data_IF_203968416805
#
_entry.id   IF_203968416805
#
_cell.length_a   1.000
_cell.length_b   1.000
_cell.length_c   1.000
_cell.angle_alpha   90.00
_cell.angle_beta   90.00
_cell.angle_gamma   90.00
#
_symmetry.space_group_name_H-M   'P 1'
#
loop_
_entity.id
_entity.type
_entity.pdbx_description
1 polymer ?
#
# COMPACT_ATOMS: atom_id res chain seq x y z
N UNK A 1 13.74 -16.50 7.61
CA UNK A 1 14.29 -15.97 9.18
C UNK A 1 12.72 -14.98 8.73
N UNK A 2 11.86 -14.22 9.46
CA UNK A 2 11.10 -13.41 9.69
C UNK A 2 12.01 -11.93 9.81
N UNK A 3 11.40 -11.36 8.73
CA UNK A 3 12.26 -9.87 8.21
C UNK A 3 12.29 -8.52 9.31
N UNK A 4 13.47 -7.95 10.25
CA UNK A 4 12.89 -7.08 11.15
C UNK A 4 13.14 -5.78 10.67
N UNK A 5 12.22 -5.13 11.50
CA UNK A 5 11.83 -3.54 11.06
C UNK A 5 12.17 -3.10 12.29
N UNK A 6 13.05 -2.15 12.52
CA UNK A 6 13.69 -1.17 13.19
C UNK A 6 12.09 -0.07 13.28
N UNK A 7 11.04 0.71 14.20
CA UNK A 7 10.41 1.54 14.74
C UNK A 7 11.03 2.77 15.48
N UNK A 8 11.67 3.94 14.98
CA UNK A 8 12.26 4.93 16.08
C UNK A 8 10.90 5.57 16.13
N UNK A 9 10.35 5.94 17.28
CA UNK A 9 9.31 7.34 17.71
C UNK A 9 9.57 7.67 19.00
N UNK A 10 9.41 8.42 19.52
CA UNK A 10 9.69 9.55 20.94
C UNK A 10 8.51 9.44 21.56
N UNK A 11 7.22 8.73 20.63
CA UNK A 11 6.22 8.50 21.48
C UNK A 11 6.01 7.19 21.32
N UNK A 12 5.68 6.39 23.20
CA UNK A 12 5.96 5.15 23.23
C UNK A 12 4.41 4.42 22.68
N UNK A 13 3.33 5.36 22.98
CA UNK A 13 1.92 4.61 22.01
C UNK A 13 1.96 4.70 21.26
N UNK A 14 2.48 5.61 19.88
CA UNK A 14 2.82 5.11 18.64
C UNK A 14 3.81 4.39 18.45
N UNK A 15 4.70 4.21 18.74
CA UNK A 15 5.52 3.10 18.53
C UNK A 15 4.99 2.09 18.84
N UNK A 16 4.29 1.47 19.83
CA UNK A 16 4.03 0.22 20.55
C UNK A 16 2.55 -0.02 19.26
N UNK A 17 1.56 0.93 19.08
CA UNK A 17 0.76 0.44 18.26
C UNK A 17 1.61 -0.14 16.72
N UNK A 18 2.56 0.64 16.13
CA UNK A 18 3.38 0.17 14.95
C UNK A 18 3.49 -1.06 15.13
N UNK A 19 4.23 -1.38 16.38
CA UNK A 19 5.07 -2.80 16.58
C UNK A 19 4.07 -3.45 16.49
N UNK A 20 2.79 -3.33 17.38
CA UNK A 20 1.83 -4.47 17.36
C UNK A 20 1.29 -5.00 15.78
N UNK A 21 0.92 -3.80 15.09
CA UNK A 21 0.52 -4.57 13.60
C UNK A 21 1.73 -4.87 12.91
N UNK A 22 2.83 -4.14 12.74
CA UNK A 22 4.05 -4.97 11.94
C UNK A 22 4.21 -6.59 12.46
N UNK A 23 4.14 -6.87 13.91
CA UNK A 23 4.33 -8.16 14.65
C UNK A 23 3.01 -8.86 14.12
N UNK A 24 1.62 -8.38 13.77
CA UNK A 24 0.98 -9.15 13.67
C UNK A 24 0.88 -9.41 11.99
N UNK A 25 1.33 -8.81 11.47
CA UNK A 25 2.06 -9.44 9.85
C UNK A 25 3.39 -10.40 9.60
N UNK A 26 3.76 -10.46 11.06
CA UNK A 26 4.86 -11.32 10.63
C UNK A 26 6.25 -10.97 10.60
N UNK A 27 6.46 -9.63 10.91
CA UNK A 27 7.75 -9.28 11.19
C UNK A 27 8.66 -8.79 12.62
N UNK A 28 9.59 -9.32 12.27
CA UNK A 28 10.26 -8.79 13.93
C UNK A 28 10.58 -7.43 14.02
N UNK A 29 10.17 -7.01 14.96
CA UNK A 29 10.37 -5.67 15.41
C UNK A 29 11.16 -5.04 16.79
N UNK A 30 11.91 -4.12 16.14
CA UNK A 30 12.95 -3.58 17.37
C UNK A 30 12.35 -2.15 17.41
N UNK A 31 12.46 -1.72 18.64
CA UNK A 31 11.82 0.12 19.08
C UNK A 31 13.03 0.74 19.51
N UNK A 32 13.06 1.84 19.28
CA UNK A 32 14.43 2.96 19.57
C UNK A 32 13.51 3.95 19.71
N UNK A 33 13.56 4.83 20.99
CA UNK A 33 12.59 5.92 21.58
C UNK A 33 13.73 7.83 21.36
N UNK A 34 14.79 7.25 20.71
CA UNK A 34 15.46 8.50 20.01
C UNK A 34 16.51 8.43 19.06
N UNK A 35 16.68 8.69 17.93
CA UNK A 35 17.80 8.70 16.64
C UNK A 35 19.38 8.45 17.34
N UNK A 36 19.58 7.89 18.40
CA UNK A 36 21.08 7.77 19.08
C UNK A 36 20.13 6.50 18.98
N UNK A 37 19.53 6.10 19.87
CA UNK A 37 19.49 4.17 19.94
C UNK A 37 18.41 3.60 18.86
N UNK A 38 17.91 4.69 17.93
CA UNK A 38 18.01 3.90 16.54
C UNK A 38 19.18 3.79 15.11
N UNK A 39 19.96 4.82 15.79
CA UNK A 39 21.60 4.85 15.19
C UNK A 39 21.79 3.17 16.15
N UNK A 40 22.22 3.32 17.10
CA UNK A 40 22.99 2.31 17.70
C UNK A 40 22.12 0.73 16.94
N UNK A 41 20.84 0.71 17.13
CA UNK A 41 20.21 -0.55 16.77
C UNK A 41 20.22 -0.56 15.45
N UNK A 42 19.90 0.22 14.26
CA UNK A 42 20.97 0.05 13.06
C UNK A 42 22.37 -0.88 12.97
N UNK A 43 23.04 -0.20 13.63
CA UNK A 43 24.12 -0.91 13.92
C UNK A 43 24.46 -2.68 13.96
N UNK A 44 23.33 -2.75 15.43
CA UNK A 44 23.72 -3.84 16.12
C UNK A 44 22.48 -5.22 15.51
N UNK A 45 21.67 -4.90 15.29
CA UNK A 45 20.55 -5.26 14.94
C UNK A 45 20.11 -5.28 13.38
N UNK A 46 20.94 -4.96 12.51
CA UNK A 46 20.66 -4.70 10.64
C UNK A 46 19.97 -4.88 10.47
N UNK A 47 18.48 -3.87 10.42
CA UNK A 47 17.08 -4.42 10.47
C UNK A 47 16.74 -4.05 8.73
N UNK A 48 16.23 -4.85 7.96
CA UNK A 48 16.00 -4.83 6.74
C UNK A 48 14.81 -3.52 6.15
N UNK A 49 14.68 -2.79 7.21
CA UNK A 49 13.69 -1.70 7.31
C UNK A 49 13.75 -0.86 8.30
N UNK A 50 13.76 0.54 7.97
CA UNK A 50 13.47 1.40 9.54
C UNK A 50 12.27 2.08 9.13
N UNK A 51 11.53 2.54 10.29
CA UNK A 51 10.42 3.34 10.42
C UNK A 51 10.82 4.68 11.24
N UNK A 52 11.16 5.53 10.73
CA UNK A 52 11.54 6.78 11.60
C UNK A 52 11.02 7.96 11.57
N UNK A 53 10.33 8.13 12.52
CA UNK A 53 9.75 9.64 13.68
C UNK A 53 10.75 10.76 12.88
N UNK A 54 10.16 11.79 12.14
CA UNK A 54 10.73 13.32 12.01
C UNK A 54 11.69 13.84 13.14
N UNK A 55 10.59 14.34 14.14
CA UNK A 55 10.45 14.32 15.26
C UNK A 55 10.77 13.87 16.53
N UNK A 56 12.07 13.58 16.62
CA UNK A 56 12.64 12.47 17.54
C UNK A 56 13.69 13.59 18.44
N UNK A 57 13.95 13.17 20.09
CA UNK A 57 14.78 14.01 20.80
C UNK A 57 16.44 13.68 20.55
N UNK A 58 17.29 14.46 20.65
CA UNK A 58 18.75 13.77 20.89
C UNK A 58 19.24 13.69 19.13
N UNK A 59 18.90 13.90 18.35
CA UNK A 59 18.65 13.05 16.80
C UNK A 59 17.98 13.41 15.94
N UNK A 60 17.00 14.26 15.43
CA UNK A 60 16.08 14.69 14.21
C UNK A 60 16.02 13.40 13.26
N UNK A 61 15.29 12.96 12.28
CA UNK A 61 15.52 12.20 11.66
C UNK A 61 15.95 12.11 10.32
N UNK A 62 15.80 13.52 9.94
CA UNK A 62 16.63 13.89 8.81
C UNK A 62 18.06 13.82 9.27
N UNK A 63 18.50 14.24 10.40
CA UNK A 63 20.12 14.05 10.81
C UNK A 63 20.45 12.52 10.75
N UNK A 64 19.43 11.52 10.89
CA UNK A 64 19.82 10.59 10.79
C UNK A 64 19.67 9.84 9.93
N UNK A 65 18.92 10.19 8.81
CA UNK A 65 18.87 9.86 7.36
C UNK A 65 20.26 10.06 6.80
N UNK A 66 20.84 11.34 7.05
CA UNK A 66 22.38 11.68 6.55
C UNK A 66 23.08 11.28 7.21
N UNK A 67 22.87 10.23 8.12
CA UNK A 67 24.09 9.28 8.93
C UNK A 67 24.40 7.88 8.55
N UNK A 68 23.18 7.68 8.51
CA UNK A 68 22.69 6.41 7.77
C UNK A 68 23.34 6.38 6.42
N UNK A 69 22.98 7.35 5.22
CA UNK A 69 23.34 7.39 3.87
C UNK A 69 24.63 7.46 3.69
N UNK A 70 25.36 8.21 4.73
CA UNK A 70 27.10 7.90 4.71
C UNK A 70 27.72 7.15 5.09
N UNK A 71 27.18 6.22 6.11
CA UNK A 71 27.74 4.81 6.63
C UNK A 71 27.20 3.79 5.40
N UNK A 72 28.91 3.27 5.20
CA UNK A 72 28.46 2.30 3.95
C UNK A 72 27.64 1.04 3.94
N UNK A 73 27.66 0.44 5.56
CA UNK A 73 27.20 -0.58 6.13
C UNK A 73 25.47 -0.45 5.97
N UNK A 74 25.11 0.75 6.16
CA UNK A 74 23.89 1.42 6.62
C UNK A 74 22.81 2.15 5.24
N UNK A 75 24.16 2.61 4.53
CA UNK A 75 23.06 3.32 2.80
C UNK A 75 21.94 2.29 2.61
N UNK A 76 22.25 1.27 2.33
CA UNK A 76 21.29 0.83 1.27
C UNK A 76 19.86 0.34 2.20
N UNK A 77 19.60 0.55 3.66
CA UNK A 77 18.87 0.44 4.75
C UNK A 77 17.29 0.86 4.25
N UNK A 78 16.56 0.49 3.67
CA UNK A 78 15.18 1.57 3.21
C UNK A 78 14.92 2.30 4.82
N UNK A 79 14.28 3.35 4.00
CA UNK A 79 13.90 4.36 5.23
C UNK A 79 12.54 4.60 4.90
N UNK A 80 11.48 4.30 5.69
CA UNK A 80 9.85 5.10 6.14
C UNK A 80 10.11 6.31 6.64
N UNK A 81 9.68 7.20 6.61
CA UNK A 81 9.70 8.45 7.58
C UNK A 81 8.04 8.54 7.93
N UNK A 82 7.79 8.76 9.58
CA UNK A 82 6.79 9.21 10.13
C UNK A 82 6.76 10.75 10.23
N UNK A 83 5.49 11.64 9.61
CA UNK A 83 5.79 13.12 9.77
C UNK A 83 4.68 13.73 10.28
N UNK A 84 4.50 14.26 11.10
CA UNK A 84 3.21 15.01 11.86
C UNK A 84 2.72 16.45 11.16
N UNK A 85 3.52 16.58 9.92
CA UNK A 85 3.11 17.53 9.10
C UNK A 85 4.03 17.85 7.83
N UNK A 86 3.55 17.68 6.15
CA UNK A 86 4.65 18.06 5.62
C UNK A 86 3.78 19.47 4.94
N UNK A 87 4.71 20.70 4.84
CA UNK A 87 4.69 21.51 4.00
C UNK A 87 5.47 20.64 2.64
N UNK A 88 5.38 21.12 2.04
CA UNK A 88 5.70 20.24 0.24
C UNK A 88 7.16 20.01 0.12
N UNK A 89 7.87 21.65 0.89
CA UNK A 89 9.31 21.64 1.24
C UNK A 89 9.71 20.45 2.10
N UNK A 90 9.27 20.10 3.23
CA UNK A 90 10.23 18.80 4.32
C UNK A 90 10.15 17.41 3.66
N UNK A 91 9.25 17.04 2.97
CA UNK A 91 8.74 16.09 1.56
C UNK A 91 9.86 16.51 1.14
N UNK A 92 10.16 17.29 -0.17
CA UNK A 92 10.85 16.87 -0.69
C UNK A 92 12.29 17.11 -0.31
N UNK A 93 12.74 17.51 0.79
CA UNK A 93 13.69 17.83 1.30
C UNK A 93 14.44 16.50 2.09
N UNK A 94 13.52 15.47 2.24
CA UNK A 94 13.79 14.30 2.81
C UNK A 94 13.76 13.19 1.53
N UNK A 95 13.25 13.26 0.86
CA UNK A 95 13.38 12.56 -0.64
C UNK A 95 14.56 12.54 -1.80
N UNK A 96 15.31 13.99 -1.18
CA UNK A 96 16.36 14.80 -1.70
C UNK A 96 17.54 14.11 -0.56
N UNK A 97 16.93 13.71 0.50
CA UNK A 97 17.95 13.10 1.40
C UNK A 97 18.14 11.33 1.52
N UNK A 98 17.14 10.79 0.72
CA UNK A 98 17.36 9.05 0.19
C UNK A 98 16.52 8.79 1.40
N UNK A 99 15.10 9.11 1.76
CA UNK A 99 14.23 8.45 1.87
C UNK A 99 13.71 7.50 1.17
N UNK A 100 13.05 6.74 1.19
CA UNK A 100 12.34 5.94 0.62
C UNK A 100 10.60 6.22 0.04
N UNK A 101 10.11 6.49 1.15
CA UNK A 101 8.79 6.98 1.53
C UNK A 101 8.35 7.96 2.46
N UNK A 102 7.26 8.02 2.67
CA UNK A 102 6.63 8.84 3.70
C UNK A 102 5.06 8.84 4.23
N UNK A 103 4.67 8.74 5.16
CA UNK A 103 3.61 8.94 5.79
C UNK A 103 3.71 10.11 6.67
N UNK A 104 2.18 10.47 6.40
CA UNK A 104 1.72 11.67 7.41
C UNK A 104 1.59 10.97 8.37
N UNK A 105 1.59 11.58 9.91
CA UNK A 105 0.82 11.72 10.92
C UNK A 105 -0.49 12.30 11.09
N UNK A 106 -2.15 12.19 11.72
CA UNK A 106 -1.83 10.72 11.76
C UNK A 106 -2.54 10.01 10.71
N UNK A 107 -1.72 8.45 11.21
CA UNK A 107 -2.11 7.51 9.69
C UNK A 107 -2.74 6.00 10.46
N UNK A 108 -3.31 6.08 9.28
CA UNK A 108 -3.78 4.55 9.52
C UNK A 108 -2.89 3.24 9.39
N UNK A 109 -3.06 2.53 10.32
CA UNK A 109 -1.59 1.62 10.76
C UNK A 109 -1.51 0.24 9.34
N UNK A 110 -2.95 0.24 8.54
CA UNK A 110 -2.78 -1.06 7.79
C UNK A 110 -2.18 -0.11 6.85
N UNK A 111 -2.16 0.99 6.38
CA UNK A 111 -1.31 1.65 5.46
C UNK A 111 0.30 1.97 5.50
N UNK A 112 0.55 2.05 7.08
CA UNK A 112 1.81 1.97 7.11
C UNK A 112 2.29 0.28 6.24
N UNK A 113 1.98 -1.08 7.32
CA UNK A 113 2.41 -1.85 6.76
C UNK A 113 2.48 -2.57 5.19
N UNK A 114 1.40 -1.70 4.60
CA UNK A 114 1.50 -1.68 3.31
C UNK A 114 2.52 -0.85 2.58
N UNK A 115 2.51 0.01 3.10
CA UNK A 115 3.90 0.97 2.94
C UNK A 115 5.54 -0.13 2.72
N UNK A 116 5.32 -0.94 4.29
CA UNK A 116 6.86 -1.34 4.98
C UNK A 116 6.67 -2.63 4.01
N UNK A 117 5.66 -3.33 3.61
CA UNK A 117 5.82 -4.35 2.45
C UNK A 117 6.28 -4.06 1.24
N UNK A 118 5.67 -3.03 0.64
CA UNK A 118 6.09 -2.40 -0.54
C UNK A 118 7.91 -1.81 -1.15
N UNK A 119 8.04 -1.21 0.07
CA UNK A 119 9.67 -1.10 0.19
C UNK A 119 10.73 -2.41 0.82
N UNK A 120 10.04 -2.99 1.02
CA UNK A 120 10.67 -4.40 1.70
C UNK A 120 10.96 -5.31 0.02
N UNK A 121 10.24 -5.15 -0.73
CA UNK A 121 10.03 -5.96 -2.02
C UNK A 121 10.74 -5.32 -2.81
N UNK A 122 10.55 -4.17 -3.22
CA UNK A 122 11.85 -3.32 -3.61
C UNK A 122 13.34 -3.45 -3.30
N UNK A 123 13.67 -3.64 -1.97
CA UNK A 123 15.06 -3.32 -1.61
C UNK A 123 15.28 -4.64 -1.78
N UNK A 124 14.81 -5.68 -1.41
CA UNK A 124 15.25 -7.27 -1.26
C UNK A 124 15.73 -7.90 -2.93
N UNK A 125 15.63 -7.16 -3.56
CA UNK A 125 15.96 -8.00 -5.08
C UNK A 125 15.39 -8.76 -5.64
N UNK A 126 14.24 -9.44 -4.59
CA UNK A 126 13.84 -10.07 -4.92
C UNK A 126 12.37 -9.79 -5.93
N UNK A 127 12.52 -9.14 -7.05
CA UNK A 127 11.96 -9.22 -8.32
C UNK A 127 10.63 -10.76 -8.02
N UNK A 128 9.97 -10.71 -6.96
CA UNK A 128 8.81 -11.27 -7.34
C UNK A 128 7.95 -10.14 -8.06
N UNK A 129 7.32 -10.08 -8.60
CA UNK A 129 6.52 -9.04 -9.06
C UNK A 129 5.53 -9.10 -8.20
N UNK A 130 5.28 -7.78 -7.39
CA UNK A 130 3.71 -7.60 -6.98
C UNK A 130 2.86 -8.48 -7.36
N UNK A 131 1.79 -8.91 -7.19
CA UNK A 131 0.85 -9.82 -7.45
C UNK A 131 0.45 -9.11 -8.24
N UNK A 132 0.35 -9.65 -9.56
CA UNK A 132 -0.38 -8.90 -10.59
C UNK A 132 -1.59 -9.80 -10.65
N UNK A 133 -3.17 -8.96 -10.25
CA UNK A 133 -4.04 -9.53 -10.27
C UNK A 133 -4.53 -9.42 -11.93
N UNK A 134 -4.81 -10.47 -12.56
CA UNK A 134 -5.46 -10.79 -13.91
C UNK A 134 -6.63 -11.50 -13.89
N UNK A 135 -7.40 -10.78 -15.13
CA UNK A 135 -8.82 -11.62 -15.71
C UNK A 135 -9.06 -10.58 -16.99
N UNK A 136 -8.49 -12.04 -18.01
CA UNK A 136 -8.48 -12.17 -19.60
C UNK A 136 -6.97 -11.20 -19.60
N UNK A 137 -7.66 -9.59 -20.68
CA UNK A 137 -6.69 -8.26 -21.00
C UNK A 137 -6.51 -7.62 -19.75
N UNK A 138 -6.80 -7.67 -18.70
CA UNK A 138 -7.14 -7.05 -17.98
C UNK A 138 -5.68 -7.17 -16.83
N UNK A 139 -5.08 -6.50 -16.62
CA UNK A 139 -3.73 -6.25 -15.51
C UNK A 139 -4.00 -5.83 -14.76
N UNK A 140 -3.81 -6.03 -13.27
CA UNK A 140 -3.73 -4.87 -12.35
C UNK A 140 -2.73 -5.06 -11.11
N UNK A 141 -1.91 -3.89 -11.27
CA UNK A 141 -0.53 -3.76 -10.30
C UNK A 141 -0.50 -3.10 -9.35
N UNK A 142 -0.63 -4.09 -8.06
CA UNK A 142 -1.36 -3.43 -6.64
C UNK A 142 -0.06 -2.33 -6.13
N UNK A 143 1.39 -2.56 -6.47
CA UNK A 143 2.00 -2.01 -5.89
C UNK A 143 2.41 -0.09 -6.25
N UNK A 144 2.42 0.13 -7.59
CA UNK A 144 2.04 0.72 -7.98
C UNK A 144 0.91 1.75 -8.76
N UNK A 145 -0.36 0.99 -8.45
CA UNK A 145 -1.48 1.21 -8.48
C UNK A 145 -2.15 1.69 -9.84
N UNK A 146 -0.98 0.48 -11.10
CA UNK A 146 -1.08 0.81 -12.25
C UNK A 146 -2.31 -0.45 -12.91
N UNK A 147 -3.22 -0.01 -13.46
CA UNK A 147 -3.87 -0.73 -14.64
C UNK A 147 -3.97 -0.77 -16.15
N UNK A 148 -3.88 -2.34 -16.96
CA UNK A 148 -3.67 -2.34 -18.27
C UNK A 148 -5.05 -2.90 -18.64
N UNK A 149 -5.13 -2.42 -19.64
CA UNK A 149 -6.34 -3.88 -20.40
C UNK A 149 -5.81 -3.82 -21.78
N UNK A 150 -5.35 -5.46 -22.23
CA UNK A 150 -4.67 -5.07 -23.45
C UNK A 150 -3.39 -4.68 -23.61
N UNK A 151 -3.24 -4.63 -22.10
CA UNK A 151 -1.52 -3.71 -22.72
C UNK A 151 -1.77 -2.12 -22.82
N UNK A 152 -2.66 -1.66 -22.73
CA UNK A 152 -2.63 -0.39 -22.87
C UNK A 152 -3.05 0.43 -21.72
N UNK A 153 -2.24 1.64 -21.01
CA UNK A 153 -2.37 1.79 -19.84
C UNK A 153 -4.40 2.60 -19.59
N UNK A 154 -4.56 2.22 -18.31
CA UNK A 154 -6.00 2.95 -17.88
C UNK A 154 -6.17 4.08 -16.61
N UNK A 155 -6.18 4.86 -16.42
CA UNK A 155 -6.32 5.67 -15.51
C UNK A 155 -7.59 5.76 -14.72
N UNK A 156 -7.57 5.03 -13.52
CA UNK A 156 -8.67 4.91 -12.67
C UNK A 156 -8.09 5.88 -11.28
N UNK A 157 -9.46 6.37 -10.69
CA UNK A 157 -9.87 7.47 -9.63
C UNK A 157 -9.30 6.26 -8.22
N UNK A 158 -9.13 6.79 -7.34
CA UNK A 158 -9.14 5.77 -5.85
C UNK A 158 -9.97 5.10 -5.65
N UNK A 159 -11.06 5.71 -5.88
CA UNK A 159 -12.46 4.75 -5.57
C UNK A 159 -12.48 3.71 -6.91
N UNK A 160 -12.51 3.63 -8.08
CA UNK A 160 -12.63 2.84 -9.05
C UNK A 160 -11.01 1.60 -9.22
N UNK A 161 -10.64 2.10 -8.70
CA UNK A 161 -9.29 1.03 -8.24
C UNK A 161 -9.75 0.23 -7.26
N UNK A 162 -9.96 0.52 -5.77
CA UNK A 162 -10.75 -0.18 -4.81
C UNK A 162 -11.77 -1.46 -5.81
N UNK A 163 -12.83 -0.78 -5.93
CA UNK A 163 -13.40 -1.78 -6.47
C UNK A 163 -13.13 -2.29 -7.39
N UNK A 164 -12.20 -2.46 -8.50
CA UNK A 164 -11.64 -3.12 -9.79
C UNK A 164 -10.76 -4.23 -8.40
N UNK A 165 -9.88 -3.94 -7.38
CA UNK A 165 -9.32 -4.73 -6.59
C UNK A 165 -10.39 -5.73 -6.13
N UNK A 166 -11.18 -4.90 -5.61
CA UNK A 166 -12.18 -6.15 -4.49
C UNK A 166 -12.74 -7.40 -5.73
N UNK A 167 -12.67 -6.60 -7.09
CA UNK A 167 -13.70 -8.04 -7.83
C UNK A 167 -12.70 -8.35 -7.98
N UNK A 168 -11.47 -8.47 -8.55
CA UNK A 168 -10.06 -8.78 -9.11
C UNK A 168 -9.51 -10.36 -7.91
N UNK A 169 -9.84 -9.59 -6.79
CA UNK A 169 -9.85 -10.87 -5.56
C UNK A 169 -10.66 -11.75 -5.36
N UNK A 170 -12.17 -11.50 -5.96
CA UNK A 170 -12.82 -12.54 -5.67
C UNK A 170 -13.11 -12.55 -6.54
N UNK A 171 -12.75 -13.48 -7.58
CA UNK A 171 -13.48 -13.92 -8.71
C UNK A 171 -14.61 -14.43 -9.01
N UNK A 172 -15.91 -15.06 -9.47
CA UNK A 172 -16.64 -15.20 -9.39
C UNK A 172 -17.96 -15.14 -8.50
N UNK A 173 -17.48 -14.42 -7.33
CA UNK A 173 -17.90 -14.28 -6.17
C UNK A 173 -18.95 -13.03 -6.45
N UNK A 174 -20.41 -12.78 -5.96
CA UNK A 174 -21.40 -12.12 -5.95
C UNK A 174 -21.14 -11.35 -4.57
N UNK A 175 -20.46 -9.76 -5.06
CA UNK A 175 -19.78 -8.82 -4.29
C UNK A 175 -21.31 -7.33 -4.05
N UNK A 176 -21.90 -7.50 -2.72
CA UNK A 176 -23.08 -7.13 -2.22
C UNK A 176 -22.40 -4.93 -2.72
N UNK A 177 -23.57 -4.03 -2.89
CA UNK A 177 -23.59 -2.94 -3.13
C UNK A 177 -22.73 -2.63 -1.77
N UNK A 178 -23.17 -2.98 -0.38
CA UNK A 178 -22.57 -2.60 0.82
C UNK A 178 -21.04 -3.11 0.91
N UNK A 179 -21.33 -4.16 0.64
CA UNK A 179 -19.48 -4.64 1.01
C UNK A 179 -18.40 -3.99 -0.34
N UNK A 180 -18.81 -3.61 -1.02
CA UNK A 180 -18.40 -2.38 -2.41
C UNK A 180 -17.96 -1.06 -1.88
N UNK A 181 -18.99 -0.87 -0.90
CA UNK A 181 -19.10 0.58 -0.45
C UNK A 181 -18.01 0.52 0.80
N UNK A 182 -17.88 -0.83 2.05
CA UNK A 182 -16.65 -0.59 2.74
C UNK A 182 -15.64 -1.12 1.96
N UNK A 183 -15.08 -1.69 1.10
CA UNK A 183 -14.29 -1.76 0.52
C UNK A 183 -13.57 -0.17 -0.02
N UNK A 184 -14.42 0.26 -0.95
CA UNK A 184 -14.43 1.71 -1.54
C UNK A 184 -14.39 2.99 -0.75
N UNK A 185 -14.83 2.94 0.79
CA UNK A 185 -14.89 4.17 1.26
C UNK A 185 -14.48 4.17 2.79
N UNK A 186 -14.60 2.64 3.12
CA UNK A 186 -14.46 1.92 4.76
C UNK A 186 -15.58 2.40 5.40
N UNK A 187 -15.69 2.19 6.96
CA UNK A 187 -16.91 1.76 7.51
C UNK A 187 -17.32 2.99 7.82
N UNK A 188 -16.51 3.95 7.97
CA UNK A 188 -17.44 5.62 8.22
C UNK A 188 -18.52 5.82 7.01
N UNK A 189 -18.60 5.62 5.43
CA UNK A 189 -19.69 6.07 4.87
C UNK A 189 -20.32 6.14 5.18
N UNK A 190 -21.21 7.02 5.77
CA UNK A 190 -22.81 7.22 5.41
C UNK A 190 -24.11 7.56 4.41
N UNK A 191 -23.05 7.36 2.73
CA UNK A 191 -23.45 7.40 1.75
C UNK A 191 -24.55 6.40 1.24
N UNK A 192 -25.21 6.56 0.65
CA UNK A 192 -25.67 5.84 -0.45
C UNK A 192 -26.01 4.70 -1.20
N UNK A 193 -26.17 3.35 -1.11
CA UNK A 193 -25.83 2.36 -1.80
C UNK A 193 -25.45 2.39 -3.50
N UNK A 194 -26.24 3.54 -4.07
CA UNK A 194 -26.11 3.86 -5.38
C UNK A 194 -25.33 4.83 -5.77
N UNK A 195 -24.13 5.23 -4.76
CA UNK A 195 -22.96 5.87 -5.32
C UNK A 195 -22.12 4.55 -5.68
N UNK A 196 -22.12 3.53 -5.40
CA UNK A 196 -21.24 2.72 -5.98
C UNK A 196 -21.58 2.54 -7.06
N UNK A 197 -22.91 1.86 -7.69
CA UNK A 197 -23.71 2.14 -9.71
C UNK A 197 -22.67 3.04 -10.33
N UNK A 198 -22.54 4.35 -9.88
CA UNK A 198 -22.10 5.75 -10.57
C UNK A 198 -20.29 5.17 -10.89
N UNK A 199 -19.76 4.76 -10.08
CA UNK A 199 -18.29 4.72 -10.37
C UNK A 199 -18.32 3.17 -10.64
N UNK A 200 -19.19 2.21 -10.77
CA UNK A 200 -19.14 1.10 -11.77
C UNK A 200 -19.66 1.49 -13.09
N UNK A 201 -20.31 2.18 -13.17
CA UNK A 201 -20.70 3.08 -14.88
C UNK A 201 -19.37 3.56 -14.78
N UNK A 202 -18.77 4.51 -14.45
CA UNK A 202 -17.01 5.02 -14.83
C UNK A 202 -16.16 4.02 -14.85
N UNK A 203 -16.11 2.66 -14.44
CA UNK A 203 -14.81 2.02 -14.40
C UNK A 203 -15.67 0.91 -15.76
N UNK A 204 -16.41 0.48 -15.28
CA UNK A 204 -17.14 -0.45 -17.05
C UNK A 204 -16.28 0.85 -18.52
N UNK A 205 -16.59 1.97 -18.68
CA UNK A 205 -16.21 2.96 -19.36
C UNK A 205 -14.64 3.10 -19.95
N UNK A 206 -13.93 2.77 -18.84
CA UNK A 206 -12.60 2.54 -19.11
C UNK A 206 -11.76 1.04 -19.21
N UNK A 207 -12.61 0.11 -18.50
CA UNK A 207 -11.88 -1.16 -18.51
C UNK A 207 -13.01 -2.03 -19.64
N UNK A 208 -13.97 -1.86 -19.66
CA UNK A 208 -14.82 -2.85 -20.75
C UNK A 208 -14.47 -2.30 -22.49
N UNK A 209 -14.57 -3.25 -23.50
CA UNK A 209 -14.44 -3.06 -24.56
C UNK A 209 -15.90 -2.57 -25.12
N UNK A 210 -16.75 -2.67 -24.62
CA UNK A 210 -18.17 -2.30 -24.89
C UNK A 210 -19.11 -2.25 -23.15
N UNK A 211 -19.38 -0.55 -22.84
CA UNK A 211 -20.01 -0.23 -21.71
C UNK A 211 -21.42 -0.79 -21.08
N UNK A 212 -22.22 -0.77 -22.70
CA UNK A 212 -23.32 -1.47 -22.36
C UNK A 212 -23.41 -3.16 -22.62
N UNK A 213 -22.57 -3.71 -22.53
CA UNK A 213 -22.50 -5.43 -22.83
C UNK A 213 -20.99 -5.79 -22.02
N UNK A 214 -21.12 -5.26 -21.05
CA UNK A 214 -19.91 -5.78 -20.40
C UNK A 214 -19.22 -7.00 -19.96
N UNK A 215 -17.63 -7.40 -20.21
CA UNK A 215 -17.44 -8.65 -19.77
C UNK A 215 -17.00 -8.72 -18.71
N UNK A 216 -16.60 -7.78 -17.96
CA UNK A 216 -15.11 -8.35 -17.08
C UNK A 216 -16.16 -7.56 -15.88
N UNK A 217 -17.45 -6.98 -15.88
CA UNK A 217 -17.60 -6.06 -14.32
C UNK A 217 -19.34 -6.40 -14.43
N UNK A 218 -20.59 -7.61 -14.48
CA UNK A 218 -21.30 -8.28 -14.12
C UNK A 218 -21.98 -7.69 -13.45
N UNK A 219 -23.59 -7.52 -13.52
CA UNK A 219 -24.42 -6.64 -12.57
C UNK A 219 -25.25 -7.89 -12.66
N UNK A 220 -25.40 -8.16 -11.13
CA UNK A 220 -26.41 -9.35 -10.59
C UNK A 220 -27.03 -8.73 -9.66
N UNK A 221 -28.59 -8.27 -10.68
CA UNK A 221 -29.57 -7.54 -10.35
C UNK A 221 -30.30 -7.55 -8.80
N UNK A 222 -30.73 -6.82 -8.28
CA UNK A 222 -31.10 -6.33 -6.95
C UNK A 222 -30.13 -7.03 -5.54
N UNK A 223 -29.18 -7.61 -6.29
CA UNK A 223 -27.44 -7.70 -5.44
C UNK A 223 -26.62 -7.04 -5.30
N UNK A 224 -25.78 -7.10 -6.76
CA UNK A 224 -24.34 -6.44 -6.56
C UNK A 224 -23.68 -6.70 -7.86
N UNK A 225 -22.23 -6.63 -8.10
CA UNK A 225 -21.56 -6.89 -8.98
C UNK A 225 -20.48 -8.12 -8.62
N UNK A 226 -20.40 -8.79 -9.69
CA UNK A 226 -19.31 -9.97 -9.86
C UNK A 226 -18.50 -9.71 -11.35
N UNK A 227 -17.58 -10.59 -10.90
CA UNK A 227 -16.16 -10.41 -12.04
C UNK A 227 -15.93 -11.61 -12.86
N UNK A 228 -16.35 -12.38 -14.17
CA UNK A 228 -16.38 -13.88 -14.11
C UNK A 228 -15.02 -14.25 -14.60
N UNK A 229 -14.49 -15.24 -14.51
CA UNK A 229 -12.88 -15.23 -14.64
C UNK A 229 -13.09 -15.52 -16.50
N UNK A 230 -12.46 -14.35 -17.46
CA UNK A 230 -12.27 -14.42 -18.60
C UNK A 230 -10.68 -14.97 -18.76
N UNK A 231 -10.73 -15.90 -18.42
CA UNK A 231 -9.31 -16.62 -18.76
C UNK A 231 -9.64 -18.11 -18.79
N UNK A 232 -11.01 -18.76 -18.52
CA UNK A 232 -11.00 -20.03 -18.12
C UNK A 232 -11.36 -20.65 -19.25
N UNK A 233 -11.86 -19.92 -20.11
CA UNK A 233 -12.90 -20.69 -21.63
C UNK A 233 -11.82 -21.06 -22.80
N UNK A 234 -10.95 -21.60 -22.36
CA UNK A 234 -9.69 -22.23 -23.95
C UNK A 234 -8.98 -23.38 -23.29
N UNK A 235 -9.75 -24.04 -22.41
CA UNK A 235 -8.74 -25.50 -22.19
C UNK A 235 -10.02 -26.44 -21.71
N UNK A 236 -10.94 -26.22 -22.80
CA UNK A 236 -12.12 -27.81 -22.60
C UNK A 236 -11.62 -28.60 -23.94
N UNK A 237 -11.35 -29.71 -23.94
CA UNK A 237 -10.97 -30.57 -24.90
C UNK A 237 -12.10 -31.07 -26.12
#
# INVERSE_FOLDING_TARGET
MPQTILVADDDAQIAQLVRAYLERDGFRVCVAADGEQALHTLRSERPDLAVLDVMMPKRDGFALIALIRADAQLAATPLLMLTARVEDADKLRGLSLGADDYLTKPFNPPELVARVRAILRRAGGALQPAPVLRNGGLRMRLDNRTVEVDGAPVNLTRTEFELLRALLQSPERVLTRGELIEVAFGDAFDGFERTVDSHIKNLRRKIEPDPASPTYVLTVHGIGYRMPNVGKAADAP
#
